data_IF_658400813806
#
_entry.id   IF_658400813806
#
_cell.length_a   1.000
_cell.length_b   1.000
_cell.length_c   1.000
_cell.angle_alpha   90.00
_cell.angle_beta   90.00
_cell.angle_gamma   90.00
#
_symmetry.space_group_name_H-M   'P 1'
#
loop_
_entity.id
_entity.type
_entity.pdbx_description
1 polymer ?
#
# COMPACT_ATOMS: atom_id res chain seq x y z
N UNK A 1 37.28 -24.92 50.15
CA UNK A 1 36.65 -23.77 49.18
C UNK A 1 36.23 -25.17 47.99
N UNK A 2 34.63 -25.13 47.54
CA UNK A 2 33.64 -25.49 46.43
C UNK A 2 33.72 -24.83 45.37
N UNK A 3 34.13 -24.03 44.62
CA UNK A 3 33.87 -22.98 43.56
C UNK A 3 33.01 -23.47 42.61
N UNK A 4 31.83 -22.57 43.21
CA UNK A 4 30.17 -23.28 41.86
C UNK A 4 30.01 -22.73 40.86
N UNK A 5 30.25 -23.01 39.91
CA UNK A 5 30.14 -23.00 38.46
C UNK A 5 28.81 -22.54 38.25
N UNK A 6 28.94 -21.37 37.95
CA UNK A 6 27.71 -20.41 37.39
C UNK A 6 27.39 -20.73 35.34
N UNK A 7 26.09 -21.44 35.63
CA UNK A 7 25.68 -21.93 33.99
C UNK A 7 25.18 -20.85 33.48
N UNK A 8 25.98 -19.65 32.95
CA UNK A 8 25.60 -18.85 31.90
C UNK A 8 24.11 -18.74 31.19
N UNK A 9 23.35 -18.76 31.29
CA UNK A 9 21.99 -19.41 30.13
C UNK A 9 22.21 -17.62 28.77
N UNK A 10 22.87 -18.57 27.83
CA UNK A 10 22.86 -17.95 26.73
C UNK A 10 21.59 -17.86 26.21
N UNK A 11 20.34 -16.31 26.49
CA UNK A 11 19.61 -15.83 26.02
C UNK A 11 19.94 -15.61 24.38
N UNK A 12 18.63 -16.60 23.13
CA UNK A 12 19.25 -16.15 22.19
C UNK A 12 18.03 -14.80 21.90
N UNK A 13 18.98 -14.03 21.37
CA UNK A 13 17.82 -12.62 21.33
C UNK A 13 17.59 -13.09 19.44
N UNK A 14 16.62 -13.55 19.21
CA UNK A 14 16.03 -13.99 17.19
C UNK A 14 15.90 -12.16 17.50
N UNK A 15 16.76 -12.23 16.35
CA UNK A 15 16.86 -10.60 15.87
C UNK A 15 15.34 -10.20 15.02
N UNK A 16 15.14 -9.42 15.03
CA UNK A 16 13.42 -9.09 14.33
C UNK A 16 13.71 -9.21 12.83
N UNK A 17 13.65 -10.56 12.42
CA UNK A 17 13.74 -11.18 10.84
C UNK A 17 12.73 -10.54 9.50
N UNK A 18 11.29 -10.46 10.59
CA UNK A 18 10.07 -9.76 9.92
C UNK A 18 9.95 -8.86 9.01
N UNK A 19 10.68 -7.56 9.20
CA UNK A 19 10.57 -6.58 8.43
C UNK A 19 11.33 -6.73 7.08
N UNK A 20 12.42 -7.56 7.45
CA UNK A 20 13.30 -7.65 5.92
C UNK A 20 12.38 -9.01 4.77
N UNK A 21 12.12 -10.20 5.49
CA UNK A 21 11.34 -10.83 4.76
C UNK A 21 9.90 -10.12 4.09
N UNK A 22 8.73 -9.00 4.93
CA UNK A 22 8.00 -8.76 4.18
C UNK A 22 8.28 -7.71 2.84
N UNK A 23 9.65 -7.05 3.23
CA UNK A 23 10.09 -6.07 2.46
C UNK A 23 10.42 -6.58 1.11
N UNK A 24 11.22 -7.93 1.36
CA UNK A 24 11.66 -8.72 0.31
C UNK A 24 10.92 -9.26 -0.88
N UNK A 25 9.29 -9.61 -0.41
CA UNK A 25 8.46 -10.56 -0.82
C UNK A 25 7.62 -9.44 -1.33
N UNK A 26 7.45 -8.15 -1.02
CA UNK A 26 6.53 -6.79 -1.88
C UNK A 26 7.81 -6.83 -2.81
N UNK A 27 9.46 -6.24 -2.97
CA UNK A 27 9.97 -5.94 -3.95
C UNK A 27 10.36 -7.44 -4.88
N UNK A 28 9.52 -8.36 -4.86
CA UNK A 28 9.55 -8.87 -5.88
C UNK A 28 8.37 -9.57 -6.52
N UNK A 29 6.97 -8.92 -5.70
CA UNK A 29 5.67 -9.07 -6.18
C UNK A 29 6.15 -8.45 -7.60
N UNK A 30 4.87 -9.78 -8.57
CA UNK A 30 4.69 -9.12 -10.04
C UNK A 30 3.17 -8.66 -9.88
N UNK A 31 2.45 -9.07 -9.38
CA UNK A 31 0.84 -8.39 -9.34
C UNK A 31 0.81 -8.99 -7.52
N UNK A 32 -0.43 -7.51 -7.33
CA UNK A 32 -0.80 -7.23 -6.22
C UNK A 32 -2.41 -7.53 -6.05
N UNK A 33 -3.23 -7.80 -5.66
CA UNK A 33 -4.69 -7.95 -5.28
C UNK A 33 -4.67 -6.77 -3.43
N UNK A 34 -5.09 -5.45 -4.01
CA UNK A 34 -5.59 -4.33 -2.65
C UNK A 34 -6.88 -4.37 -3.25
N UNK A 35 -7.64 -4.03 -1.13
CA UNK A 35 -8.85 -3.96 -1.29
C UNK A 35 -9.09 -3.04 -0.52
N UNK A 36 -9.30 -1.59 -0.60
CA UNK A 36 -9.41 -0.76 0.06
C UNK A 36 -10.85 -0.28 0.83
N UNK A 37 -11.63 -0.01 1.90
CA UNK A 37 -12.62 0.58 2.69
C UNK A 37 -12.60 1.64 2.90
N UNK A 38 -12.58 1.74 4.20
CA UNK A 38 -12.68 3.30 5.43
C UNK A 38 -12.06 4.17 4.62
N UNK A 39 -12.25 5.74 4.39
CA UNK A 39 -11.60 6.79 3.81
C UNK A 39 -12.42 7.80 4.56
N UNK A 40 -12.16 8.74 3.50
CA UNK A 40 -12.56 10.31 3.62
C UNK A 40 -12.22 10.63 2.14
N UNK A 41 -13.46 11.36 2.19
CA UNK A 41 -13.24 12.93 0.91
C UNK A 41 -13.85 13.53 1.68
N UNK A 42 -12.84 14.59 0.39
CA UNK A 42 -13.14 16.27 0.53
C UNK A 42 -13.61 16.86 -0.26
N UNK A 43 -14.99 17.55 -0.15
CA UNK A 43 -15.40 18.60 -1.27
C UNK A 43 -15.80 20.13 -0.64
N UNK A 44 -15.17 21.04 -1.25
CA UNK A 44 -15.48 22.60 -1.04
C UNK A 44 -17.23 22.98 -1.49
N UNK A 45 -18.38 22.48 -1.11
CA UNK A 45 -19.23 23.48 -0.87
C UNK A 45 -19.32 24.78 -0.50
N UNK A 46 -19.61 25.60 -1.61
CA UNK A 46 -19.77 26.90 -1.29
C UNK A 46 -18.47 27.55 -0.93
N UNK A 47 -17.08 27.01 -1.48
CA UNK A 47 -15.68 27.41 -1.17
C UNK A 47 -15.33 26.82 0.31
N UNK A 48 -16.17 26.13 1.00
CA UNK A 48 -15.55 25.36 1.96
C UNK A 48 -15.12 24.41 2.19
N UNK A 49 -14.13 23.98 2.45
CA UNK A 49 -13.57 22.43 2.97
C UNK A 49 -14.56 21.55 3.83
N UNK A 50 -15.09 21.01 3.67
CA UNK A 50 -15.87 19.82 3.88
C UNK A 50 -15.30 18.31 4.18
N UNK A 51 -15.30 17.81 5.29
CA UNK A 51 -14.50 16.26 4.91
C UNK A 51 -16.16 15.47 5.53
N UNK A 52 -16.21 14.41 4.99
CA UNK A 52 -16.79 13.07 5.02
C UNK A 52 -16.08 11.87 5.31
N UNK A 53 -16.82 11.08 6.07
CA UNK A 53 -16.16 10.04 5.92
C UNK A 53 -16.92 9.02 4.73
N UNK A 54 -16.08 8.04 4.29
CA UNK A 54 -16.51 7.34 2.70
C UNK A 54 -15.89 5.78 3.09
N UNK A 55 -16.72 4.69 2.01
CA UNK A 55 -15.95 3.48 2.24
C UNK A 55 -15.71 3.52 0.60
N UNK A 56 -14.70 2.88 0.42
CA UNK A 56 -14.20 2.83 -1.20
C UNK A 56 -15.34 1.33 -1.54
N UNK A 57 -14.83 0.11 -0.93
CA UNK A 57 -15.13 -0.92 -1.07
C UNK A 57 -14.98 -1.47 -2.24
N UNK A 58 -14.04 -1.51 -2.69
CA UNK A 58 -13.65 -2.09 -3.88
C UNK A 58 -11.79 -2.79 -4.29
N UNK A 59 -12.18 -3.88 -4.87
CA UNK A 59 -10.49 -4.14 -4.90
C UNK A 59 -9.97 -3.52 -6.45
N UNK A 60 -8.60 -3.52 -6.24
CA UNK A 60 -7.80 -2.74 -7.30
C UNK A 60 -6.87 -4.08 -7.24
N UNK A 61 -6.51 -4.58 -8.99
CA UNK A 61 -5.30 -5.47 -8.96
C UNK A 61 -4.58 -4.50 -9.77
N UNK A 62 -2.73 -4.60 -9.48
CA UNK A 62 -2.00 -4.31 -9.81
C UNK A 62 -0.92 -5.28 -10.45
N UNK A 63 -0.82 -5.17 -11.52
CA UNK A 63 -0.14 -6.38 -12.65
C UNK A 63 1.47 -5.62 -13.26
N UNK A 64 2.26 -6.52 -13.85
CA UNK A 64 3.49 -6.25 -14.34
C UNK A 64 4.40 -5.60 -13.89
N UNK A 65 4.50 -5.38 -12.64
CA UNK A 65 5.40 -4.40 -11.60
C UNK A 65 6.90 -4.94 -11.88
N UNK A 66 7.14 -3.58 -12.34
CA UNK A 66 8.74 -3.81 -12.94
C UNK A 66 9.08 -2.71 -12.13
N UNK A 67 9.79 -2.90 -10.98
CA UNK A 67 10.46 -1.77 -10.03
C UNK A 67 11.57 -1.13 -10.60
N UNK A 68 12.32 -2.37 -11.51
CA UNK A 68 13.51 -1.79 -12.51
C UNK A 68 13.18 -0.78 -13.52
N UNK A 69 12.15 -1.03 -13.79
CA UNK A 69 12.20 -0.03 -15.27
C UNK A 69 10.74 1.28 -14.67
N UNK A 70 10.07 0.92 -13.25
CA UNK A 70 9.56 2.01 -12.60
C UNK A 70 8.23 1.42 -13.59
N UNK A 71 7.68 0.63 -14.11
CA UNK A 71 6.18 -0.02 -14.53
C UNK A 71 5.53 -0.79 -14.13
N UNK A 72 4.18 -0.33 -13.79
CA UNK A 72 3.54 -1.02 -13.59
C UNK A 72 1.93 -0.99 -14.44
N UNK A 73 0.80 -1.98 -14.56
CA UNK A 73 -0.40 -1.70 -14.61
C UNK A 73 -1.39 -1.79 -13.86
N UNK A 74 -2.39 -0.57 -13.90
CA UNK A 74 -3.79 -1.52 -12.83
C UNK A 74 -4.92 -1.82 -13.97
N UNK A 75 -5.60 -2.68 -13.19
CA UNK A 75 -6.80 -3.59 -13.99
C UNK A 75 -8.18 -3.17 -13.25
N UNK A 76 -8.87 -2.25 -14.00
CA UNK A 76 -10.34 -1.72 -13.33
C UNK A 76 -11.73 -2.08 -14.20
N UNK A 77 -12.50 -1.63 -13.89
CA UNK A 77 -13.91 -2.12 -14.57
C UNK A 77 -13.82 -1.45 -16.48
N UNK A 78 -12.97 -0.56 -16.61
CA UNK A 78 -12.58 0.18 -17.57
C UNK A 78 -11.52 -0.10 -18.89
N UNK A 79 -11.11 -1.28 -18.24
CA UNK A 79 -9.46 -1.84 -18.89
C UNK A 79 -8.59 -1.71 -17.94
N UNK A 80 -6.96 -1.94 -18.73
CA UNK A 80 -6.10 -1.84 -18.29
C UNK A 80 -5.39 -0.11 -18.15
N UNK A 81 -4.53 0.27 -17.14
CA UNK A 81 -3.93 1.57 -17.61
C UNK A 81 -2.89 1.36 -17.13
N UNK A 82 -1.68 2.04 -17.91
CA UNK A 82 0.05 2.20 -17.38
C UNK A 82 -0.06 2.88 -15.90
N UNK A 83 1.13 2.40 -15.30
CA UNK A 83 1.68 3.19 -14.27
C UNK A 83 2.67 3.14 -13.72
N UNK A 84 3.04 4.21 -12.95
CA UNK A 84 4.47 4.24 -12.44
C UNK A 84 4.61 3.46 -11.59
N UNK A 85 5.66 2.66 -10.76
CA UNK A 85 5.95 2.09 -9.85
C UNK A 85 7.24 3.03 -8.94
N UNK A 86 7.36 3.43 -7.77
CA UNK A 86 8.72 3.62 -7.34
C UNK A 86 8.71 2.60 -5.42
N UNK A 87 9.91 2.18 -5.54
CA UNK A 87 10.08 1.19 -4.39
C UNK A 87 10.88 2.06 -3.60
N UNK A 88 10.77 2.47 -2.28
CA UNK A 88 11.11 2.99 -1.29
C UNK A 88 11.63 2.08 -0.12
N UNK A 89 12.59 2.50 0.92
CA UNK A 89 13.06 1.62 1.69
C UNK A 89 12.15 1.17 2.64
N UNK A 90 10.49 1.78 2.57
CA UNK A 90 9.02 1.51 3.30
C UNK A 90 7.95 0.45 2.62
N UNK A 91 8.58 0.32 1.19
CA UNK A 91 7.14 -0.33 0.47
C UNK A 91 6.86 0.11 -0.95
N UNK A 92 6.20 -0.05 -1.54
CA UNK A 92 6.04 0.46 -3.42
C UNK A 92 4.93 1.39 -3.19
N UNK A 93 5.21 2.64 -4.07
CA UNK A 93 4.43 3.76 -4.66
C UNK A 93 3.82 3.64 -6.09
N UNK A 94 3.18 3.46 -6.31
CA UNK A 94 2.03 3.45 -7.69
C UNK A 94 1.41 4.54 -7.76
N UNK A 95 1.55 4.64 -9.16
CA UNK A 95 1.13 6.45 -9.54
C UNK A 95 0.71 6.04 -10.93
N UNK A 96 -1.19 6.05 -10.94
CA UNK A 96 -2.01 6.39 -11.94
C UNK A 96 -2.06 8.05 -12.49
N UNK A 97 -1.92 8.29 -13.78
CA UNK A 97 -2.61 9.68 -13.91
C UNK A 97 -3.26 9.51 -15.33
N UNK A 98 -4.66 10.05 -15.24
CA UNK A 98 -5.80 10.08 -16.17
C UNK A 98 -6.02 11.42 -16.70
N UNK A 99 -6.87 11.39 -17.79
CA UNK A 99 -7.81 12.54 -17.92
C UNK A 99 -8.32 13.40 -16.87
N UNK A 100 -8.80 12.63 -15.68
CA UNK A 100 -9.83 13.32 -14.48
C UNK A 100 -8.79 13.77 -12.64
N UNK A 101 -7.15 13.34 -13.42
CA UNK A 101 -6.46 13.95 -12.11
C UNK A 101 -5.48 12.49 -12.17
N UNK A 102 -5.23 12.15 -10.68
CA UNK A 102 -3.99 11.11 -10.23
C UNK A 102 -4.61 10.40 -9.21
N UNK A 103 -4.04 9.19 -8.90
CA UNK A 103 -4.22 8.26 -8.22
C UNK A 103 -3.35 7.61 -7.43
N UNK A 104 -2.56 7.52 -6.20
CA UNK A 104 -1.55 7.47 -5.44
C UNK A 104 -1.63 6.16 -4.41
N UNK A 105 -1.52 4.91 -4.60
CA UNK A 105 -1.54 3.75 -4.15
C UNK A 105 -0.29 3.44 -3.63
N UNK A 106 0.13 3.55 -1.92
CA UNK A 106 1.33 3.02 -1.23
C UNK A 106 1.27 1.63 -0.32
N UNK A 107 1.38 0.85 -0.86
CA UNK A 107 1.63 -0.40 0.17
C UNK A 107 2.84 -0.84 1.00
N UNK A 108 3.25 -0.65 1.88
CA UNK A 108 4.19 -0.81 3.20
C UNK A 108 4.26 -2.27 2.78
N UNK A 109 5.66 -2.24 3.29
CA UNK A 109 6.65 -3.34 3.74
C UNK A 109 6.19 -3.94 5.13
N UNK A 110 4.85 -3.45 5.82
CA UNK A 110 4.22 -4.31 6.83
C UNK A 110 3.22 -4.75 6.91
N UNK A 111 2.89 -6.03 7.46
CA UNK A 111 1.69 -6.88 7.64
C UNK A 111 0.65 -6.34 8.39
N UNK A 112 -0.59 -6.38 8.07
CA UNK A 112 -1.73 -6.52 9.31
C UNK A 112 -1.65 -7.53 10.18
N UNK A 113 -1.71 -6.91 11.23
CA UNK A 113 -1.08 -7.83 12.56
C UNK A 113 -2.32 -9.19 12.51
N UNK A 114 -1.28 -10.41 12.48
CA UNK A 114 -2.06 -11.35 12.62
C UNK A 114 -2.34 -12.18 10.87
N UNK A 115 -2.27 -11.39 10.07
CA UNK A 115 -2.08 -11.50 8.65
C UNK A 115 -0.84 -11.72 7.74
N UNK A 116 -0.85 -11.84 6.76
CA UNK A 116 0.25 -11.71 5.67
C UNK A 116 -0.54 -10.81 4.19
N UNK A 117 -1.23 -9.81 4.67
CA UNK A 117 -1.42 -9.06 3.70
C UNK A 117 -1.44 -7.96 4.03
N UNK A 118 -0.01 -7.07 3.24
CA UNK A 118 0.50 -6.04 3.14
C UNK A 118 -0.66 -4.45 3.46
N UNK A 119 -0.39 -3.64 4.25
CA UNK A 119 -0.97 -2.82 4.95
C UNK A 119 -0.72 -1.58 3.45
N UNK A 120 -1.90 -0.78 3.35
CA UNK A 120 -2.09 0.14 1.99
C UNK A 120 -2.73 0.99 2.60
N UNK A 121 -2.46 2.28 1.18
CA UNK A 121 -3.35 3.54 1.66
C UNK A 121 -3.52 4.01 0.04
N UNK A 122 -4.77 4.05 -0.46
CA UNK A 122 -5.36 4.91 -1.51
C UNK A 122 -5.33 6.23 -1.53
N UNK A 123 -4.29 7.17 -2.32
CA UNK A 123 -4.56 8.57 -2.33
C UNK A 123 -5.13 8.82 -3.97
N UNK A 124 -6.54 9.67 -3.99
CA UNK A 124 -6.98 10.27 -5.31
C UNK A 124 -7.18 11.52 -4.88
N UNK A 125 -6.83 11.93 -6.26
CA UNK A 125 -6.80 13.74 -6.35
C UNK A 125 -7.48 13.59 -7.98
N UNK A 126 -8.72 13.68 -7.38
CA UNK A 126 -9.75 13.72 -8.87
C UNK A 126 -10.81 15.19 -9.07
N UNK A 127 -10.34 15.61 -10.09
CA UNK A 127 -10.83 16.95 -10.62
C UNK A 127 -11.74 16.79 -11.97
N UNK A 128 -12.71 16.62 -11.79
CA UNK A 128 -13.73 16.21 -12.94
C UNK A 128 -15.13 16.57 -13.11
N UNK A 129 -14.57 18.44 -14.22
CA UNK A 129 -15.80 18.96 -14.42
C UNK A 129 -16.98 20.05 -12.99
N UNK A 130 -16.09 20.09 -12.25
CA UNK A 130 -16.80 20.57 -10.53
C UNK A 130 -15.64 20.70 -10.05
N UNK A 131 -15.88 21.21 -8.67
CA UNK A 131 -15.19 20.91 -7.63
C UNK A 131 -14.41 19.51 -7.50
N UNK A 132 -13.14 19.90 -6.70
CA UNK A 132 -12.16 19.02 -7.05
C UNK A 132 -12.81 17.62 -5.73
N UNK A 133 -12.39 16.41 -5.90
CA UNK A 133 -13.07 15.58 -4.61
C UNK A 133 -11.92 14.53 -4.40
N UNK A 134 -11.16 15.03 -3.84
CA UNK A 134 -9.63 14.04 -3.24
C UNK A 134 -10.27 13.26 -2.04
N UNK A 135 -9.46 12.44 -1.87
CA UNK A 135 -10.21 11.51 -1.11
C UNK A 135 -9.38 10.00 -0.66
N UNK A 136 -8.88 9.93 0.16
CA UNK A 136 -7.83 8.88 1.03
C UNK A 136 -8.81 7.32 1.69
N UNK A 137 -8.38 6.30 1.48
CA UNK A 137 -8.95 5.09 1.51
C UNK A 137 -7.48 4.57 2.10
N UNK A 138 -8.30 3.10 3.46
CA UNK A 138 -7.59 2.56 4.07
C UNK A 138 -7.65 0.81 3.90
N UNK A 139 -6.60 -0.25 3.56
CA UNK A 139 -6.59 -1.11 2.63
C UNK A 139 -5.40 -2.48 3.31
N UNK A 140 -5.51 -3.51 2.78
CA UNK A 140 -4.48 -4.23 2.65
C UNK A 140 -4.29 -5.27 1.12
N UNK A 141 -3.15 -5.38 0.98
CA UNK A 141 -2.95 -5.95 -0.11
C UNK A 141 -2.30 -7.58 -0.15
N UNK A 142 -2.68 -7.88 -0.68
CA UNK A 142 -1.80 -9.64 -1.18
C UNK A 142 -1.16 -9.83 -2.65
N UNK A 143 0.26 -10.72 -2.40
CA UNK A 143 0.35 -10.68 -3.59
C UNK A 143 -0.48 -12.28 -4.74
N UNK A 144 -0.42 -11.51 -5.62
CA UNK A 144 -1.20 -12.71 -6.73
C UNK A 144 0.29 -13.34 -7.43
N UNK A 145 0.39 -15.05 -7.37
CA UNK A 145 1.12 -15.64 -8.23
C UNK A 145 0.62 -15.92 -9.00
#
# INVERSE_FOLDING_TARGET
MRTLIALLAVSLFIPAWADDAAHEQLLRAKSLKCTFGPGTIADWEKGKLKLESDNFGKSINYDAIDIKNGRARVIGPSGASDLTVTAGAYGLTLTESFIGGISVATVFSDFKKGTREFVAVLSRHVGVMGPPIPSQYHGTCTVLQ
#
